data_IF_532193064487
#
_entry.id   IF_532193064487
#
_cell.length_a   1.000
_cell.length_b   1.000
_cell.length_c   1.000
_cell.angle_alpha   90.00
_cell.angle_beta   90.00
_cell.angle_gamma   90.00
#
_symmetry.space_group_name_H-M   'P 1'
#
loop_
_entity.id
_entity.type
_entity.pdbx_description
1 polymer ?
#
# COMPACT_ATOMS: atom_id res chain seq x y z
N UNK A 1 -0.43 -1.23 37.15
CA UNK A 1 -0.13 -0.46 35.74
C UNK A 1 -0.90 1.10 36.10
N UNK A 2 -0.46 2.08 35.80
CA UNK A 2 -1.31 3.35 35.62
C UNK A 2 -1.38 3.21 34.19
N UNK A 3 -3.00 3.70 34.06
CA UNK A 3 -3.66 4.32 32.79
C UNK A 3 -2.92 4.72 31.62
N UNK A 4 -2.07 5.49 32.11
CA UNK A 4 -0.77 6.32 31.30
C UNK A 4 0.33 5.48 30.67
N UNK A 5 0.65 4.92 31.47
CA UNK A 5 1.77 3.92 31.23
C UNK A 5 1.05 2.41 30.40
N UNK A 6 -0.25 2.20 30.38
CA UNK A 6 -0.76 1.56 29.88
C UNK A 6 -0.66 2.22 27.86
N UNK A 7 -1.34 3.05 28.38
CA UNK A 7 -1.37 4.01 26.26
C UNK A 7 0.52 4.19 25.84
N UNK A 8 1.33 4.53 27.08
CA UNK A 8 2.65 4.54 26.60
C UNK A 8 2.57 3.08 25.72
N UNK A 9 2.81 1.79 25.99
CA UNK A 9 3.18 0.81 25.80
C UNK A 9 2.22 -0.19 24.92
N UNK A 10 0.78 -0.03 24.33
CA UNK A 10 0.11 -0.44 24.02
C UNK A 10 -0.76 0.31 22.68
N UNK A 11 -0.47 1.29 22.59
CA UNK A 11 -0.81 2.57 21.50
C UNK A 11 0.06 2.11 19.82
N UNK A 12 -0.35 1.54 19.21
CA UNK A 12 0.84 1.42 17.92
C UNK A 12 0.44 2.26 17.02
N UNK A 13 -0.89 2.45 16.78
CA UNK A 13 -0.76 3.80 15.85
C UNK A 13 0.19 4.82 15.52
N UNK A 14 0.89 5.10 14.12
CA UNK A 14 1.24 6.51 13.85
C UNK A 14 1.12 7.41 14.52
N UNK A 15 2.14 8.36 15.19
CA UNK A 15 2.16 8.89 16.23
C UNK A 15 2.15 8.64 17.40
N UNK A 16 2.43 7.64 18.34
CA UNK A 16 2.14 6.97 19.19
C UNK A 16 3.55 6.66 19.59
N UNK A 17 3.94 6.93 21.16
CA UNK A 17 5.10 6.45 21.27
C UNK A 17 5.80 5.00 20.84
N UNK A 18 4.73 3.70 20.86
CA UNK A 18 5.04 2.24 20.51
C UNK A 18 4.77 2.34 19.06
N UNK A 19 3.88 2.96 18.48
CA UNK A 19 3.69 2.65 16.66
C UNK A 19 5.13 3.37 15.98
N UNK A 20 5.63 4.43 16.53
CA UNK A 20 7.25 4.99 15.81
C UNK A 20 8.44 4.03 16.89
N UNK A 21 8.15 3.40 17.63
CA UNK A 21 9.37 2.38 18.43
C UNK A 21 9.27 1.01 17.11
N UNK A 22 8.00 0.63 16.38
CA UNK A 22 7.93 -0.33 15.80
C UNK A 22 8.02 -0.08 14.73
N UNK A 23 8.05 0.82 13.92
CA UNK A 23 8.35 1.28 12.34
C UNK A 23 10.07 1.28 12.49
N UNK A 24 11.17 1.25 13.28
CA UNK A 24 12.04 1.02 13.24
C UNK A 24 12.20 -0.28 12.86
N UNK A 25 11.46 -1.53 12.82
CA UNK A 25 11.78 -2.44 12.81
C UNK A 25 11.07 -3.18 11.67
N UNK A 26 11.38 -4.12 10.93
CA UNK A 26 10.68 -5.19 10.22
C UNK A 26 9.99 -6.02 10.55
N UNK A 27 8.43 -6.37 9.75
CA UNK A 27 7.41 -6.80 10.38
C UNK A 27 6.85 -7.50 9.11
N UNK A 28 6.32 -8.99 9.27
CA UNK A 28 5.97 -9.65 8.62
C UNK A 28 4.80 -9.04 8.91
N UNK A 29 4.09 -8.96 7.04
CA UNK A 29 2.61 -8.15 6.87
C UNK A 29 2.32 -9.33 6.06
N UNK A 30 2.09 -10.21 5.14
CA UNK A 30 1.58 -11.11 4.88
C UNK A 30 1.85 -12.12 4.00
N UNK A 31 1.39 -13.61 3.89
CA UNK A 31 2.35 -14.88 3.17
C UNK A 31 2.79 -14.77 1.72
N UNK A 32 3.36 -15.40 1.21
CA UNK A 32 3.34 -15.15 -0.15
C UNK A 32 2.43 -15.82 -0.70
N UNK A 33 1.80 -16.97 -0.50
CA UNK A 33 0.87 -17.60 -1.05
C UNK A 33 -0.43 -16.93 -1.27
N UNK A 34 -0.60 -15.44 -0.29
CA UNK A 34 -2.13 -14.90 -0.78
C UNK A 34 -1.84 -13.77 -1.30
N UNK A 35 -0.47 -13.68 -2.17
CA UNK A 35 -0.37 -13.11 -3.72
C UNK A 35 0.11 -14.19 -4.41
N UNK A 36 -1.00 -15.94 -4.92
CA UNK A 36 -0.34 -16.80 -5.53
C UNK A 36 0.51 -16.68 -6.89
N UNK A 37 0.50 -15.78 -7.60
CA UNK A 37 0.89 -15.76 -8.50
C UNK A 37 0.85 -13.67 -9.04
N UNK A 38 1.72 -13.85 -9.98
CA UNK A 38 1.99 -12.59 -10.80
C UNK A 38 0.25 -12.19 -11.67
N UNK A 39 0.22 -10.69 -11.04
CA UNK A 39 -1.22 -10.41 -11.86
C UNK A 39 -2.33 -10.60 -10.98
N UNK A 40 -2.25 -11.76 -10.03
CA UNK A 40 -2.96 -11.98 -9.38
C UNK A 40 -4.35 -10.82 -8.25
N UNK A 41 -5.09 -10.97 -8.08
CA UNK A 41 -6.14 -9.80 -7.16
C UNK A 41 -5.56 -9.01 -5.86
N UNK A 42 -4.91 -8.25 -5.65
CA UNK A 42 -4.44 -8.03 -4.63
C UNK A 42 -5.23 -8.04 -3.50
N UNK A 43 -4.31 -7.90 -2.17
CA UNK A 43 -4.57 -8.53 -0.71
C UNK A 43 -4.50 -7.07 -0.13
N UNK A 44 -6.02 -6.98 1.01
CA UNK A 44 -5.46 -6.02 1.83
C UNK A 44 -4.44 -6.24 2.93
N UNK A 45 -4.00 -5.42 3.43
CA UNK A 45 -3.26 -5.66 5.02
C UNK A 45 -3.22 -4.44 5.64
N UNK A 46 -3.61 -4.88 7.00
CA UNK A 46 -3.51 -3.38 7.99
C UNK A 46 -2.73 -3.82 8.54
N UNK A 47 -1.71 -2.81 9.22
CA UNK A 47 -0.30 -2.92 9.88
C UNK A 47 -0.03 -1.60 10.61
N UNK A 48 0.40 -1.48 12.23
CA UNK A 48 0.29 -0.35 12.61
C UNK A 48 -0.38 0.57 12.66
N UNK A 49 -1.95 0.21 12.26
CA UNK A 49 -3.13 1.00 12.18
C UNK A 49 -3.60 1.81 11.18
N UNK A 50 -2.48 1.31 9.92
CA UNK A 50 -2.29 2.01 8.35
C UNK A 50 -3.03 0.96 7.54
N UNK A 51 -3.96 1.05 6.67
CA UNK A 51 -4.87 0.24 5.64
C UNK A 51 -3.67 0.42 4.63
N UNK A 52 -3.32 -0.97 4.12
CA UNK A 52 -2.27 -1.19 2.64
C UNK A 52 -2.45 -1.82 1.81
N UNK A 53 -2.42 -2.06 0.47
CA UNK A 53 -2.43 -2.93 -0.39
C UNK A 53 -1.67 -3.71 -0.56
N UNK A 54 -1.38 -4.80 -0.67
CA UNK A 54 -0.06 -5.71 -1.55
C UNK A 54 -0.76 -6.42 -3.12
N UNK A 55 0.19 -6.17 -3.82
CA UNK A 55 0.10 -6.77 -5.03
C UNK A 55 1.36 -7.70 -5.82
N UNK A 56 1.73 -8.34 -6.42
CA UNK A 56 2.55 -9.15 -7.31
C UNK A 56 2.47 -8.54 -8.58
N UNK A 57 3.48 -8.12 -8.94
CA UNK A 57 3.00 -7.24 -10.58
C UNK A 57 3.50 -8.67 -11.62
N UNK A 58 3.19 -8.20 -12.86
CA UNK A 58 3.84 -9.40 -13.49
C UNK A 58 4.80 -9.83 -14.17
N UNK A 59 6.14 -8.90 -13.05
CA UNK A 59 7.53 -9.53 -13.08
C UNK A 59 8.07 -10.21 -11.75
N UNK A 60 6.61 -10.61 -11.47
CA UNK A 60 6.64 -11.55 -9.88
C UNK A 60 7.20 -10.29 -8.48
N UNK A 61 7.30 -9.45 -8.82
CA UNK A 61 8.36 -8.45 -7.56
C UNK A 61 6.46 -8.07 -6.38
N UNK A 62 6.57 -8.09 -5.45
CA UNK A 62 5.78 -7.54 -4.42
C UNK A 62 5.78 -6.01 -4.22
N UNK A 63 4.55 -5.43 -4.41
CA UNK A 63 4.16 -4.04 -4.01
C UNK A 63 3.46 -4.44 -3.09
N UNK A 64 3.92 -3.03 -2.19
CA UNK A 64 2.71 -2.76 -0.58
C UNK A 64 2.48 -1.11 -0.74
N UNK A 65 1.78 -1.09 -1.11
CA UNK A 65 0.85 0.56 -1.09
C UNK A 65 -0.14 1.19 -0.57
N UNK A 66 -0.11 2.35 -0.12
CA UNK A 66 -1.29 2.76 0.56
C UNK A 66 -2.43 2.23 0.06
N UNK A 67 -3.29 1.91 0.81
CA UNK A 67 -4.92 0.86 0.65
C UNK A 67 -6.00 2.26 -0.92
N UNK A 68 -5.45 3.51 -0.70
CA UNK A 68 -6.37 4.60 -1.05
C UNK A 68 -5.41 5.37 -2.40
N UNK A 69 -5.88 5.46 -3.32
CA UNK A 69 -5.05 5.97 -4.83
C UNK A 69 -5.24 7.71 -4.45
N UNK A 70 -3.46 8.15 -4.18
CA UNK A 70 -3.71 9.51 -3.91
C UNK A 70 -4.86 10.51 -4.99
N UNK A 71 -4.99 9.91 -5.55
CA UNK A 71 -5.96 10.80 -6.36
C UNK A 71 -6.99 11.18 -6.09
N UNK A 72 -7.88 10.65 -5.39
CA UNK A 72 -9.46 10.57 -4.94
C UNK A 72 -9.63 9.82 -4.06
N UNK A 73 -8.73 9.11 -2.92
CA UNK A 73 -8.54 8.18 -2.21
C UNK A 73 -9.84 6.56 -2.79
N UNK A 74 -9.99 6.50 -3.74
CA UNK A 74 -10.48 5.09 -4.34
C UNK A 74 -9.80 4.21 -3.75
N UNK A 75 -10.08 2.71 -3.36
CA UNK A 75 -9.61 1.72 -2.85
C UNK A 75 -8.96 1.09 -4.10
N UNK A 76 -7.64 1.04 -3.62
CA UNK A 76 -6.88 -0.18 -5.18
C UNK A 76 -6.87 -1.46 -4.74
N UNK A 77 -7.36 -1.77 -3.94
CA UNK A 77 -7.66 -3.45 -3.92
C UNK A 77 -8.97 -3.80 -4.68
N UNK A 78 -9.86 -2.66 -5.19
CA UNK A 78 -10.42 -3.29 -6.17
C UNK A 78 -9.98 -2.97 -7.81
N UNK A 79 -8.65 -2.41 -7.47
CA UNK A 79 -7.89 -2.08 -8.60
C UNK A 79 -7.20 -3.41 -9.68
N UNK A 80 -6.69 -3.15 -10.68
CA UNK A 80 -6.68 -4.16 -11.68
C UNK A 80 -5.04 -4.52 -11.69
N UNK A 81 -4.28 -5.49 -11.17
CA UNK A 81 -3.09 -5.58 -11.08
C UNK A 81 -2.66 -5.85 -13.21
N UNK A 82 -1.92 -5.06 -13.81
CA UNK A 82 -2.00 -5.50 -15.31
C UNK A 82 -0.38 -4.88 -15.51
N UNK A 83 0.42 -4.92 -16.70
CA UNK A 83 1.26 -4.92 -17.13
C UNK A 83 2.42 -4.28 -16.13
N UNK A 84 2.72 -4.71 -15.47
CA UNK A 84 3.44 -4.28 -14.36
C UNK A 84 3.26 -3.42 -13.28
N UNK A 85 2.35 -3.16 -12.99
CA UNK A 85 1.50 -2.54 -11.74
C UNK A 85 0.04 -2.32 -11.51
N UNK A 86 -0.40 -1.69 -10.35
CA UNK A 86 -1.67 -2.11 -9.88
C UNK A 86 -2.44 -0.42 -10.49
N UNK A 87 -3.32 -0.98 -11.08
CA UNK A 87 -4.04 0.25 -11.53
C UNK A 87 -5.62 0.48 -11.17
N UNK A 88 -5.79 1.75 -10.67
CA UNK A 88 -6.75 2.32 -9.78
C UNK A 88 -7.96 2.35 -11.09
N UNK A 89 -9.07 1.81 -10.58
CA UNK A 89 -10.34 1.39 -11.01
C UNK A 89 -11.66 3.04 -11.22
N UNK A 90 -10.95 4.29 -10.84
CA UNK A 90 -11.52 4.84 -10.76
C UNK A 90 -11.61 5.93 -11.95
N UNK A 91 -10.06 6.12 -12.03
CA UNK A 91 -9.50 7.24 -13.38
C UNK A 91 -8.43 6.68 -14.11
N UNK A 92 -7.98 5.15 -14.05
CA UNK A 92 -7.27 4.59 -14.24
C UNK A 92 -5.26 4.97 -14.04
N UNK A 93 -5.36 5.56 -13.14
CA UNK A 93 -3.64 5.98 -12.24
C UNK A 93 -3.16 4.46 -11.98
N UNK A 94 -1.88 4.33 -12.40
CA UNK A 94 -1.30 2.93 -12.54
C UNK A 94 0.11 3.44 -11.58
N UNK A 95 0.36 2.34 -10.39
CA UNK A 95 1.45 3.00 -9.80
C UNK A 95 2.35 1.44 -10.33
N UNK A 96 3.67 1.56 -9.88
CA UNK A 96 4.87 0.10 -9.73
C UNK A 96 4.62 -0.31 -8.68
N UNK A 97 5.55 -1.79 -8.67
CA UNK A 97 5.80 -2.25 -7.11
C UNK A 97 6.38 -1.22 -6.12
N UNK A 98 7.33 -0.28 -6.89
CA UNK A 98 7.94 0.50 -5.92
C UNK A 98 6.93 2.19 -5.31
N UNK A 99 5.78 1.91 -5.81
CA UNK A 99 4.90 3.00 -5.79
C UNK A 99 4.49 3.90 -6.55
N UNK A 100 5.72 3.54 -7.80
CA UNK A 100 5.42 5.17 -8.67
C UNK A 100 4.30 5.18 -9.44
N UNK A 101 3.96 6.15 -9.36
CA UNK A 101 2.83 6.17 -10.86
C UNK A 101 3.42 6.50 -11.53
N UNK A 102 3.16 5.33 -13.18
CA UNK A 102 3.39 5.08 -14.38
C UNK A 102 3.22 5.46 -15.03
N UNK A 103 1.76 5.47 -14.69
CA UNK A 103 0.61 5.48 -16.35
C UNK A 103 -0.86 6.84 -15.69
N UNK A 104 -1.29 7.26 -16.09
CA UNK A 104 -2.39 8.08 -16.11
C UNK A 104 -2.91 8.68 -17.27
N UNK A 105 -3.50 7.84 -17.68
CA UNK A 105 -4.17 7.94 -19.20
C UNK A 105 -5.55 8.90 -18.49
N UNK A 106 -5.83 9.41 -18.19
CA UNK A 106 -7.08 10.43 -18.10
C UNK A 106 -6.24 12.00 -18.07
N UNK A 107 -4.78 11.80 -17.86
CA UNK A 107 -4.20 13.33 -17.67
C UNK A 107 -3.35 13.20 -19.12
N UNK A 108 -3.13 14.29 -19.51
CA UNK A 108 -2.22 14.51 -20.68
C UNK A 108 -0.38 14.72 -20.46
N UNK A 109 -0.18 14.75 -18.94
CA UNK A 109 0.30 15.68 -18.63
C UNK A 109 1.27 14.08 -18.20
N UNK A 110 2.69 14.15 -18.35
CA UNK A 110 3.29 12.66 -18.64
C UNK A 110 3.78 12.69 -16.29
N UNK A 111 3.81 11.77 -15.92
CA UNK A 111 4.39 11.55 -14.52
C UNK A 111 5.68 12.46 -14.01
N UNK A 112 6.43 12.79 -14.77
CA UNK A 112 7.29 13.35 -14.40
C UNK A 112 7.47 14.99 -13.89
N UNK A 113 6.00 15.23 -14.20
CA UNK A 113 5.81 16.70 -13.27
C UNK A 113 5.27 16.64 -11.83
N UNK A 114 5.20 15.30 -11.22
CA UNK A 114 4.21 15.52 -10.11
C UNK A 114 5.10 15.08 -9.03
N UNK A 115 6.57 15.50 -8.54
CA UNK A 115 7.77 16.16 -7.98
C UNK A 115 7.02 17.51 -6.98
#
# INVERSE_FOLDING_TARGET
>A
MKAEENDLLTRTDAGTAMGELMREFWMPALLSKELPAPDAPPARVRLLGEDLVAFRDSSGRVGLLDAFCPHRRAELYFGRNEAGGLRCIYHGWKFDAGGRCVDVPTDSCTPAQMQ
#
